data_IF_875404382501
#
_entry.id   IF_875404382501
#
_cell.length_a   1.000
_cell.length_b   1.000
_cell.length_c   1.000
_cell.angle_alpha   90.00
_cell.angle_beta   90.00
_cell.angle_gamma   90.00
#
_symmetry.space_group_name_H-M   'P 1'
#
loop_
_entity.id
_entity.type
_entity.pdbx_description
1 polymer ?
#
# COMPACT_ATOMS: atom_id res chain seq x y z
N UNK A 1 -11.63 -15.91 5.33
CA UNK A 1 -11.55 -14.12 5.15
C UNK A 1 -12.67 -13.86 4.64
N UNK A 2 -13.20 -12.75 5.35
CA UNK A 2 -14.22 -11.91 4.51
C UNK A 2 -13.63 -10.75 3.68
N UNK A 3 -13.79 -10.63 2.60
CA UNK A 3 -13.09 -9.68 1.97
C UNK A 3 -14.09 -8.53 2.12
N UNK A 4 -13.02 -7.77 2.44
CA UNK A 4 -13.89 -6.32 3.54
C UNK A 4 -14.40 -5.72 2.09
N UNK A 5 -15.53 -4.71 2.23
CA UNK A 5 -16.34 -3.83 1.48
C UNK A 5 -15.37 -2.86 0.47
N UNK A 6 -14.82 -2.65 1.23
CA UNK A 6 -13.87 -1.33 0.33
C UNK A 6 -13.25 -2.12 -0.79
N UNK A 7 -12.71 -3.18 -0.12
CA UNK A 7 -11.77 -4.08 -1.59
C UNK A 7 -12.68 -4.58 -2.22
N UNK A 8 -13.80 -5.36 -1.87
CA UNK A 8 -14.88 -5.31 -3.33
C UNK A 8 -14.98 -4.07 -4.11
N UNK A 9 -15.26 -2.94 -3.53
CA UNK A 9 -15.89 -1.75 -4.10
C UNK A 9 -14.55 -1.52 -5.35
N UNK A 10 -13.07 -1.54 -4.56
CA UNK A 10 -11.75 -1.42 -5.39
C UNK A 10 -11.92 -2.16 -7.08
N UNK A 11 -12.26 -3.66 -6.48
CA UNK A 11 -12.31 -4.48 -7.43
C UNK A 11 -13.09 -4.17 -8.64
N UNK A 12 -14.33 -3.61 -7.88
CA UNK A 12 -15.43 -2.94 -8.88
C UNK A 12 -14.85 -1.64 -10.36
N UNK A 13 -13.84 -1.11 -9.55
CA UNK A 13 -13.57 -0.13 -10.58
C UNK A 13 -13.43 -0.56 -12.03
N UNK A 14 -13.05 -1.44 -12.28
CA UNK A 14 -13.11 -2.15 -13.49
C UNK A 14 -11.90 -1.15 -14.77
N UNK A 15 -12.82 -0.56 -15.67
CA UNK A 15 -11.97 0.21 -16.42
C UNK A 15 -11.25 1.93 -15.67
N UNK A 16 -11.82 1.78 -15.05
CA UNK A 16 -11.59 3.13 -14.45
C UNK A 16 -9.85 2.89 -13.42
N UNK A 17 -9.69 1.61 -13.33
CA UNK A 17 -8.38 1.51 -12.88
C UNK A 17 -7.19 1.78 -13.81
N UNK A 18 -7.46 2.07 -14.84
CA UNK A 18 -6.57 2.18 -15.67
C UNK A 18 -5.53 3.46 -15.71
N UNK A 19 -6.27 4.23 -14.40
CA UNK A 19 -5.60 5.18 -14.29
C UNK A 19 -3.68 5.06 -13.48
N UNK A 20 -4.29 4.02 -12.62
CA UNK A 20 -2.98 3.17 -11.46
C UNK A 20 -1.80 2.80 -12.48
N UNK A 21 -0.54 3.40 -11.86
CA UNK A 21 0.61 2.65 -13.05
C UNK A 21 0.75 1.43 -12.05
N UNK A 22 0.61 0.74 -11.00
CA UNK A 22 0.43 -0.45 -10.35
C UNK A 22 -0.85 -1.05 -10.40
N UNK A 23 -0.84 -2.17 -10.73
CA UNK A 23 -1.67 -3.30 -10.41
C UNK A 23 -2.78 -3.51 -9.48
N UNK A 24 -4.01 -3.31 -9.90
CA UNK A 24 -5.32 -3.45 -8.63
C UNK A 24 -5.20 -3.87 -7.69
N UNK A 25 -4.51 -5.65 -8.11
CA UNK A 25 -4.35 -6.24 -6.88
C UNK A 25 -2.42 -5.98 -6.10
N UNK A 26 -2.02 -5.47 -6.56
CA UNK A 26 -0.82 -4.64 -5.73
C UNK A 26 -1.24 -3.89 -4.96
N UNK A 27 -2.12 -2.87 -5.31
CA UNK A 27 -2.56 -1.42 -4.73
C UNK A 27 -3.51 -2.11 -3.77
N UNK A 28 -4.71 -3.00 -4.10
CA UNK A 28 -5.31 -3.45 -2.80
C UNK A 28 -4.73 -4.52 -2.06
N UNK A 29 -3.51 -5.11 -2.35
CA UNK A 29 -3.05 -6.05 -1.06
C UNK A 29 -1.90 -5.18 -0.15
N UNK A 30 -1.67 -4.19 -0.98
CA UNK A 30 -0.82 -2.68 -0.13
C UNK A 30 -1.83 -1.93 1.32
N UNK A 31 -3.03 -2.07 0.37
CA UNK A 31 -4.12 -1.23 1.20
C UNK A 31 -4.80 -2.19 2.55
N UNK A 32 -4.28 -3.34 1.90
CA UNK A 32 -5.10 -4.57 3.12
C UNK A 32 -4.41 -5.01 4.29
N UNK A 33 -2.68 -4.67 3.57
CA UNK A 33 -1.74 -4.95 4.62
C UNK A 33 -1.50 -3.74 5.77
N UNK A 34 -1.93 -2.40 4.94
CA UNK A 34 -2.00 -1.42 6.00
C UNK A 34 -3.22 -1.18 6.95
N UNK A 35 -4.06 -1.93 6.52
CA UNK A 35 -5.59 -1.82 7.08
C UNK A 35 -5.16 -3.15 8.14
N UNK A 36 -4.60 -3.41 8.32
CA UNK A 36 -4.33 -5.13 9.32
C UNK A 36 -3.43 -4.59 10.26
N UNK A 37 -2.32 -4.06 9.31
CA UNK A 37 -1.33 -2.84 10.61
C UNK A 37 -1.79 -2.20 11.29
N UNK A 38 -2.40 -1.25 10.91
CA UNK A 38 -3.01 -0.30 11.50
C UNK A 38 -4.15 -1.01 12.80
N UNK A 39 -5.10 -2.23 12.33
CA UNK A 39 -6.33 -2.52 13.38
C UNK A 39 -5.35 -3.65 14.06
N UNK A 40 -4.26 -3.63 13.81
CA UNK A 40 -3.10 -4.65 14.99
C UNK A 40 -2.74 -3.93 16.09
N UNK A 41 -2.57 -2.75 15.48
CA UNK A 41 -2.08 -1.81 16.61
C UNK A 41 -2.48 -0.76 17.48
N UNK A 42 -3.98 -0.50 17.58
CA UNK A 42 -5.31 -0.15 17.43
C UNK A 42 -5.60 -1.39 19.19
N UNK A 43 -5.57 -2.40 18.83
CA UNK A 43 -5.73 -3.44 19.78
C UNK A 43 -4.64 -3.61 21.01
N UNK A 44 -4.00 -3.32 20.68
CA UNK A 44 -2.47 -3.39 21.49
C UNK A 44 -2.40 -2.38 22.56
N UNK A 45 -3.46 -0.67 22.16
CA UNK A 45 -3.38 0.41 23.26
C UNK A 45 -4.38 0.19 24.18
N UNK A 46 -4.72 -0.82 24.56
CA UNK A 46 -5.77 -0.98 25.81
C UNK A 46 -7.36 0.20 25.78
N UNK A 47 -7.68 0.30 24.89
CA UNK A 47 -9.01 0.97 24.89
C UNK A 47 -10.00 0.03 24.44
N UNK A 48 -10.23 -0.79 25.66
CA UNK A 48 -11.60 -1.40 25.48
C UNK A 48 -12.93 -0.72 25.80
N UNK A 49 -13.28 -0.48 24.68
CA UNK A 49 -15.18 -0.17 24.96
C UNK A 49 -15.68 0.00 23.76
N UNK A 50 -16.50 -1.22 23.19
CA UNK A 50 -17.51 -1.26 22.59
C UNK A 50 -17.26 -1.63 20.94
N UNK A 51 -16.29 -1.40 20.75
CA UNK A 51 -16.37 -2.39 18.94
C UNK A 51 -15.41 -3.99 19.51
N UNK A 52 -16.21 -5.12 19.35
CA UNK A 52 -15.08 -6.07 18.67
C UNK A 52 -14.82 -6.15 17.25
N UNK A 53 -13.58 -5.29 17.08
CA UNK A 53 -12.70 -5.59 16.04
C UNK A 53 -12.42 -6.35 15.59
N UNK A 54 -13.22 -7.59 14.80
CA UNK A 54 -12.62 -8.73 14.72
C UNK A 54 -11.41 -8.86 14.26
N UNK A 55 -10.52 -10.29 15.31
CA UNK A 55 -9.62 -10.59 15.00
C UNK A 55 -8.89 -11.10 13.69
N UNK A 56 -8.36 -10.36 12.85
CA UNK A 56 -8.10 -10.85 11.45
C UNK A 56 -7.36 -12.05 12.08
N UNK A 57 -7.42 -13.04 11.00
CA UNK A 57 -6.64 -14.39 10.73
C UNK A 57 -5.55 -13.29 10.64
N UNK A 58 -5.05 -12.77 9.90
CA UNK A 58 -3.71 -12.15 9.98
C UNK A 58 -2.91 -11.12 11.10
N UNK A 59 -3.76 -10.79 11.85
CA UNK A 59 -3.40 -10.10 13.03
C UNK A 59 -2.28 -10.73 13.87
N UNK A 60 -1.69 -11.68 14.03
CA UNK A 60 -0.69 -12.27 14.20
C UNK A 60 0.53 -11.78 13.01
N UNK A 61 0.44 -12.43 12.35
CA UNK A 61 1.57 -12.33 11.04
C UNK A 61 1.62 -10.57 10.61
N UNK A 62 0.94 -9.79 10.65
CA UNK A 62 0.73 -7.90 10.78
C UNK A 62 1.82 -7.53 11.77
N UNK A 63 1.63 -8.31 13.32
CA UNK A 63 2.85 -7.50 14.14
C UNK A 63 4.31 -7.97 13.93
N UNK A 64 4.50 -9.00 13.25
CA UNK A 64 5.70 -9.50 12.57
C UNK A 64 6.48 -8.82 11.59
N UNK A 65 5.42 -8.06 10.87
CA UNK A 65 5.96 -7.23 9.71
C UNK A 65 6.65 -6.20 10.32
N UNK A 66 7.83 -5.55 9.47
CA UNK A 66 8.80 -4.53 9.96
C UNK A 66 8.00 -3.27 10.07
N UNK A 67 8.11 -2.34 10.97
CA UNK A 67 7.48 -0.77 10.77
C UNK A 67 7.62 -0.18 10.07
N UNK A 68 7.17 1.14 9.44
CA UNK A 68 7.62 1.94 8.32
C UNK A 68 8.85 1.88 8.65
N UNK A 69 9.74 2.76 9.73
CA UNK A 69 11.07 2.68 10.28
C UNK A 69 12.14 2.20 9.87
N UNK A 70 11.62 1.13 10.11
CA UNK A 70 12.41 0.04 9.64
C UNK A 70 12.63 -0.39 8.30
N UNK A 71 11.98 0.22 7.45
CA UNK A 71 11.91 -0.10 5.80
C UNK A 71 12.87 1.21 5.78
N UNK A 72 12.53 2.38 6.33
CA UNK A 72 13.20 3.60 5.86
C UNK A 72 14.89 3.64 5.13
N UNK A 73 15.11 2.91 5.81
CA UNK A 73 16.86 2.64 5.96
C UNK A 73 17.21 1.65 4.41
N UNK A 74 15.88 0.65 4.29
CA UNK A 74 16.52 -0.47 3.86
C UNK A 74 16.30 -0.33 1.87
N UNK A 75 15.42 0.86 1.61
CA UNK A 75 14.71 0.68 0.14
C UNK A 75 15.28 2.16 -0.33
N UNK A 76 16.01 2.35 -1.61
CA UNK A 76 16.59 3.53 -1.92
C UNK A 76 15.44 4.30 -2.54
N UNK A 77 14.02 3.70 -2.39
CA UNK A 77 12.75 4.61 -2.25
C UNK A 77 12.54 6.01 -1.16
N UNK A 78 13.23 5.39 0.14
CA UNK A 78 13.27 6.09 1.43
C UNK A 78 14.22 7.04 1.88
N UNK A 79 15.89 6.83 0.88
CA UNK A 79 16.74 7.15 1.26
C UNK A 79 16.57 8.83 0.79
N UNK A 80 17.75 9.56 1.60
CA UNK A 80 17.71 10.96 1.30
C UNK A 80 18.28 11.15 -0.15
N UNK A 81 17.98 12.42 -0.77
CA UNK A 81 18.53 12.79 -1.72
C UNK A 81 20.25 12.35 -2.05
N UNK A 82 20.71 12.88 -0.91
CA UNK A 82 22.00 12.60 -0.85
C UNK A 82 22.56 10.84 -1.18
N UNK A 83 21.87 10.29 -0.60
CA UNK A 83 21.87 8.67 -0.58
C UNK A 83 21.82 8.56 -1.75
N UNK A 84 20.14 8.80 -2.22
CA UNK A 84 20.20 8.38 -3.81
C UNK A 84 21.07 8.83 -4.63
N UNK A 85 21.76 10.09 -5.06
CA UNK A 85 22.62 10.45 -5.37
C UNK A 85 24.13 10.05 -5.83
N UNK A 86 24.04 8.93 -4.58
CA UNK A 86 25.32 7.95 -4.32
C UNK A 86 24.99 6.67 -5.56
N UNK A 87 23.75 6.43 -6.07
CA UNK A 87 23.32 5.97 -7.66
C UNK A 87 23.77 6.44 -8.86
N UNK A 88 24.49 8.04 -8.80
CA UNK A 88 24.40 8.47 -9.43
C UNK A 88 24.93 8.08 -11.10
N UNK A 89 24.89 8.06 -12.29
CA UNK A 89 25.03 7.14 -13.02
C UNK A 89 24.80 5.82 -13.48
N UNK A 90 24.35 4.90 -12.06
CA UNK A 90 24.17 3.82 -12.27
C UNK A 90 22.24 4.10 -12.83
N UNK A 91 22.19 2.76 -13.62
CA UNK A 91 20.54 2.69 -14.07
C UNK A 91 19.83 2.60 -12.78
N UNK A 92 20.24 2.09 -11.52
CA UNK A 92 19.24 1.81 -10.55
C UNK A 92 18.84 3.07 -9.81
N UNK A 93 19.68 4.26 -10.17
CA UNK A 93 18.75 5.58 -9.77
C UNK A 93 17.45 6.15 -10.72
N UNK A 94 18.10 5.49 -11.52
CA UNK A 94 16.45 5.78 -12.99
C UNK A 94 15.47 4.93 -12.54
N UNK A 95 15.51 3.60 -12.21
CA UNK A 95 14.75 2.48 -11.81
C UNK A 95 13.61 3.25 -10.80
N UNK A 96 14.68 3.76 -9.78
CA UNK A 96 14.17 4.09 -8.42
C UNK A 96 13.19 5.16 -8.75
N UNK A 97 14.22 6.05 -8.83
CA UNK A 97 12.93 7.89 -9.36
C UNK A 97 11.75 7.39 -10.16
N UNK A 98 12.00 6.41 -11.26
CA UNK A 98 10.58 5.98 -11.82
C UNK A 98 9.33 5.45 -11.14
N UNK A 99 9.90 4.30 -10.34
CA UNK A 99 9.19 3.63 -9.16
C UNK A 99 8.46 4.91 -7.81
N UNK A 100 9.21 5.63 -7.36
CA UNK A 100 8.90 6.48 -6.52
C UNK A 100 7.71 7.45 -7.48
N UNK A 101 8.31 7.88 -8.47
CA UNK A 101 6.72 8.94 -9.57
C UNK A 101 5.72 7.85 -9.80
N UNK A 102 5.73 7.03 -9.90
CA UNK A 102 4.82 5.59 -10.27
C UNK A 102 3.76 5.77 -8.76
N UNK A 103 4.86 5.43 -7.68
CA UNK A 103 3.51 5.64 -6.13
C UNK A 103 3.28 6.54 -5.88
N UNK A 104 3.86 7.54 -6.25
CA UNK A 104 3.11 9.13 -5.78
C UNK A 104 1.89 9.54 -6.66
N UNK A 105 1.90 9.38 -8.06
CA UNK A 105 1.09 9.12 -9.01
C UNK A 105 -0.70 8.26 -8.64
N UNK A 106 -0.24 7.20 -8.19
CA UNK A 106 -1.11 5.98 -7.35
C UNK A 106 -1.21 6.65 -6.36
N UNK A 107 -1.34 6.87 -5.62
CA UNK A 107 -1.58 7.72 -4.14
C UNK A 107 -2.11 8.87 -4.37
N UNK A 108 -1.72 10.11 -5.68
CA UNK A 108 -2.56 11.03 -5.31
C UNK A 108 -3.80 10.66 -5.99
N UNK A 109 -4.01 9.91 -6.85
CA UNK A 109 -4.82 9.14 -7.59
C UNK A 109 -6.11 8.88 -5.95
N UNK A 110 -5.43 7.57 -5.63
CA UNK A 110 -6.29 7.09 -4.68
C UNK A 110 -6.59 8.17 -3.49
N UNK A 111 -5.54 8.79 -3.35
CA UNK A 111 -6.01 10.17 -2.34
C UNK A 111 -7.15 11.03 -2.77
N UNK A 112 -7.53 11.12 -4.65
CA UNK A 112 -8.23 11.98 -4.92
C UNK A 112 -7.82 13.41 -5.36
N UNK A 113 -6.24 13.43 -5.46
CA UNK A 113 -5.57 14.76 -5.79
C UNK A 113 -5.34 14.82 -7.25
N UNK A 114 -5.65 14.09 -8.27
CA UNK A 114 -5.38 13.98 -9.61
C UNK A 114 -6.64 14.82 -10.09
N UNK A 115 -6.82 16.44 -9.90
CA UNK A 115 -7.80 17.01 -10.34
C UNK A 115 -7.87 17.91 -9.73
N UNK A 116 -8.18 17.92 -8.13
CA UNK A 116 -8.58 19.06 -7.32
C UNK A 116 -7.87 19.66 -6.08
N UNK A 117 -7.72 21.08 -5.44
CA UNK A 117 -6.56 21.50 -4.79
C UNK A 117 -6.71 20.62 -3.19
N UNK A 118 -5.88 20.86 -2.22
CA UNK A 118 -6.31 20.31 -0.86
C UNK A 118 -7.08 20.19 -0.41
N UNK A 119 -7.54 18.54 -0.35
CA UNK A 119 -8.58 18.49 0.47
C UNK A 119 -7.72 17.10 1.46
N UNK A 120 -8.43 17.32 2.73
CA UNK A 120 -8.43 16.87 4.12
C UNK A 120 -8.03 15.31 4.56
N UNK A 121 -7.75 14.91 3.23
CA UNK A 121 -7.68 12.93 3.44
C UNK A 121 -8.80 12.52 3.72
N UNK A 122 -10.08 13.45 3.75
CA UNK A 122 -11.43 12.59 3.25
C UNK A 122 -12.08 12.51 2.48
N UNK A 123 -11.81 12.98 1.00
CA UNK A 123 -12.61 13.26 -0.10
C UNK A 123 -12.10 12.45 -1.27
N UNK A 124 -11.05 11.73 -0.76
CA UNK A 124 -10.48 10.89 -1.93
C UNK A 124 -11.29 9.39 -2.57
N UNK A 125 -10.93 8.88 -3.46
CA UNK A 125 -11.48 7.43 -3.89
C UNK A 125 -10.87 6.72 -2.64
N UNK A 126 -9.78 6.52 -1.77
CA UNK A 126 -9.77 5.89 -0.70
C UNK A 126 -11.55 5.97 0.18
N UNK A 127 -12.17 7.16 0.18
CA UNK A 127 -12.79 7.73 1.43
C UNK A 127 -14.25 7.40 0.71
N UNK A 128 -13.95 7.49 -1.17
CA UNK A 128 -15.29 6.59 -1.70
C UNK A 128 -14.93 5.37 -1.57
N UNK A 129 -14.79 4.63 -1.35
CA UNK A 129 -14.57 2.78 -1.41
C UNK A 129 -14.68 2.61 0.38
N UNK A 130 -14.77 3.75 1.16
CA UNK A 130 -15.43 3.52 2.34
C UNK A 130 -14.05 2.51 3.26
N UNK A 131 -12.77 3.05 2.57
CA UNK A 131 -11.73 2.46 3.70
C UNK A 131 -11.32 2.73 4.81
N UNK A 132 -11.09 2.56 5.98
CA UNK A 132 -11.26 2.60 7.48
C UNK A 132 -10.28 3.28 7.99
N UNK A 133 -9.61 3.55 7.81
CA UNK A 133 -8.76 4.66 8.11
C UNK A 133 -7.81 5.93 6.97
N UNK A 134 -7.37 6.76 7.57
CA UNK A 134 -6.59 7.96 6.74
C UNK A 134 -5.54 7.55 6.42
N UNK A 135 -4.76 7.30 5.00
CA UNK A 135 -3.82 6.58 4.52
C UNK A 135 -2.50 7.77 4.03
N UNK A 136 -1.25 8.03 4.44
CA UNK A 136 -0.49 8.80 4.34
C UNK A 136 0.15 8.54 2.74
N UNK A 137 1.11 8.96 2.28
CA UNK A 137 2.06 8.47 1.17
C UNK A 137 2.91 7.63 2.28
N UNK A 138 3.44 7.72 2.36
CA UNK A 138 4.43 7.19 3.60
C UNK A 138 3.87 5.68 3.97
N UNK A 139 2.65 5.52 4.41
CA UNK A 139 2.21 4.29 4.23
C UNK A 139 1.64 3.81 3.37
N UNK A 140 1.11 4.21 2.09
CA UNK A 140 0.83 3.70 1.08
C UNK A 140 2.45 2.87 0.48
N UNK A 141 3.45 3.71 0.35
CA UNK A 141 4.71 3.28 -0.16
C UNK A 141 5.42 1.96 0.85
N UNK A 142 4.99 2.42 1.97
CA UNK A 142 5.16 1.50 2.74
C UNK A 142 4.44 -0.64 2.31
N UNK A 143 3.42 -0.38 2.08
CA UNK A 143 2.42 -1.21 1.43
C UNK A 143 2.74 -1.73 0.67
N UNK A 144 2.90 -1.08 -0.65
CA UNK A 144 3.61 -1.26 -1.55
C UNK A 144 4.78 -1.84 -1.61
N UNK A 145 5.77 -1.39 -0.72
CA UNK A 145 7.35 -2.20 -0.58
C UNK A 145 7.12 -3.70 0.05
N UNK A 146 6.07 -3.74 0.85
CA UNK A 146 5.63 -5.06 1.40
C UNK A 146 5.39 -6.08 0.33
N UNK A 147 4.22 -5.56 -0.83
CA UNK A 147 3.92 -6.60 -1.52
C UNK A 147 5.14 -6.80 -2.31
N UNK A 148 5.68 -5.80 -3.17
CA UNK A 148 7.13 -6.05 -3.90
C UNK A 148 8.17 -7.17 -3.05
N UNK A 149 8.28 -7.06 -1.72
CA UNK A 149 9.27 -7.68 -0.90
C UNK A 149 8.86 -9.56 -0.34
N UNK A 150 7.70 -8.97 -0.79
CA UNK A 150 6.67 -10.43 0.50
C UNK A 150 5.95 -11.02 -0.37
N UNK A 151 5.20 -10.75 -1.62
CA UNK A 151 4.20 -11.25 -2.39
C UNK A 151 5.20 -12.56 -2.96
N UNK A 152 4.59 -13.61 -3.22
CA UNK A 152 4.82 -15.05 -3.74
C UNK A 152 4.55 -14.26 -5.12
N UNK A 153 4.99 -14.28 -6.56
CA UNK A 153 4.25 -14.37 -7.52
C UNK A 153 3.90 -15.37 -7.64
N UNK A 154 2.08 -15.72 -7.61
CA UNK A 154 1.69 -17.06 -8.17
C UNK A 154 2.41 -17.78 -9.62
N UNK A 155 3.37 -18.13 -9.63
CA UNK A 155 3.23 -19.18 -11.04
C UNK A 155 1.93 -19.26 -12.32
N UNK A 156 1.97 -18.44 -12.88
CA UNK A 156 0.93 -18.75 -13.75
C UNK A 156 1.37 -19.79 -14.97
N UNK A 157 1.01 -21.06 -13.67
CA UNK A 157 1.56 -22.47 -14.72
C UNK A 157 1.27 -22.59 -15.84
N UNK A 158 2.10 -22.13 -16.78
CA UNK A 158 2.31 -22.67 -17.98
C UNK A 158 3.54 -23.77 -17.96
N UNK A 159 3.32 -25.10 -16.83
CA UNK A 159 4.45 -26.12 -16.90
C UNK A 159 3.77 -26.61 -17.84
N UNK A 160 4.41 -26.88 -18.85
CA UNK A 160 4.01 -28.02 -20.07
C UNK A 160 4.62 -29.40 -19.20
N UNK A 161 3.96 -29.98 -19.33
CA UNK A 161 3.63 -31.21 -18.47
C UNK A 161 4.60 -31.70 -19.96
N UNK A 162 6.02 -32.60 -19.50
CA UNK A 162 6.62 -33.47 -20.18
C UNK A 162 6.17 -34.90 -19.02
#
# INVERSE_FOLDING_TARGET
SKETTWFKALKGLGSAASVLRHSLSDVGLGLQLIEEHKGAAKSTAGRSEGAAGDYSFFTPYARTLPGSLDFEGSLPAWWTEEEREALAGSPLLHTVRAQLAALEEDYATLAGHVGAGKGDGTGGLLGALGFPFPVSLREFMWGMALVTSRTIGGDDGEGEGE
#
